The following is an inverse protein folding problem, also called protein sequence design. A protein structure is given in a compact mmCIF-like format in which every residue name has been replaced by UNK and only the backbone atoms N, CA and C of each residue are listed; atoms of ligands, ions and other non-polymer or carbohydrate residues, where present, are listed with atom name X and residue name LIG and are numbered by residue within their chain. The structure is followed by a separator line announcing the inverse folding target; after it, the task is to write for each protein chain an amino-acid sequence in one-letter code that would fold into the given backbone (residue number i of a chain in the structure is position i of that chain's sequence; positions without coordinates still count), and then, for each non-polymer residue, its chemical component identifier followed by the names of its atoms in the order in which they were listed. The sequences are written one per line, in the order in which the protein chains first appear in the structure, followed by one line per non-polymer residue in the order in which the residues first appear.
data_IF_350064709994
#
_entry.id   IF_350064709994
#
_cell.length_a   1.000
_cell.length_b   1.000
_cell.length_c   1.000
_cell.angle_alpha   90.00
_cell.angle_beta   90.00
_cell.angle_gamma   90.00
#
_symmetry.space_group_name_H-M   'P 1'
#
loop_
_entity.id
_entity.type
_entity.pdbx_description
1 polymer ?
#
# COMPACT_ATOMS: atom_id res chain seq x y z
N UNK A 1 -43.37 -1.41 10.14
CA UNK A 1 -42.61 -0.08 10.39
C UNK A 1 -41.41 1.08 10.62
N UNK A 2 -41.16 1.21 9.53
CA UNK A 2 -39.50 1.59 8.69
C UNK A 2 -38.52 1.32 9.58
N UNK A 3 -37.56 0.89 8.09
CA UNK A 3 -36.06 0.19 8.45
C UNK A 3 -35.34 1.59 8.11
N UNK A 4 -34.19 1.60 8.92
CA UNK A 4 -32.66 1.90 8.27
C UNK A 4 -32.67 3.11 7.63
N UNK A 5 -32.32 4.43 8.32
CA UNK A 5 -32.07 5.77 7.75
C UNK A 5 -30.42 5.29 8.41
N UNK A 6 -29.30 5.19 7.01
CA UNK A 6 -27.94 5.10 7.18
C UNK A 6 -27.63 5.46 5.67
N UNK A 7 -27.47 6.60 5.64
CA UNK A 7 -27.06 7.24 4.32
C UNK A 7 -25.39 6.51 4.23
N UNK A 8 -24.93 5.92 3.21
CA UNK A 8 -24.09 5.45 2.72
C UNK A 8 -23.49 6.28 1.62
N UNK A 9 -21.91 6.68 2.17
CA UNK A 9 -21.99 7.22 0.62
C UNK A 9 -21.26 6.26 -0.53
N UNK A 10 -21.74 5.86 -1.64
CA UNK A 10 -21.56 5.33 -2.58
C UNK A 10 -20.83 5.83 -3.70
N UNK A 11 -20.15 5.51 -4.32
CA UNK A 11 -19.80 5.75 -5.90
C UNK A 11 -20.71 5.28 -7.19
N UNK A 12 -21.32 6.49 -7.58
CA UNK A 12 -22.70 6.52 -8.69
C UNK A 12 -22.40 5.98 -9.76
N UNK A 13 -21.15 5.53 -10.13
CA UNK A 13 -20.51 5.04 -11.04
C UNK A 13 -20.55 3.55 -11.01
N UNK A 14 -20.02 3.19 -10.18
CA UNK A 14 -19.49 2.05 -10.02
C UNK A 14 -20.26 1.01 -8.65
N UNK A 15 -20.91 1.92 -7.76
CA UNK A 15 -21.47 1.37 -6.77
C UNK A 15 -20.66 0.97 -5.70
N UNK A 16 -19.17 1.35 -5.52
CA UNK A 16 -18.30 0.98 -4.72
C UNK A 16 -18.83 2.03 -3.45
N UNK A 17 -18.77 1.05 -2.12
CA UNK A 17 -19.45 2.06 -1.19
C UNK A 17 -17.70 2.37 -0.38
N UNK A 18 -17.80 3.95 0.63
CA UNK A 18 -16.62 4.78 1.21
C UNK A 18 -17.51 4.85 2.37
N UNK A 19 -16.79 4.97 3.34
CA UNK A 19 -16.44 5.52 4.77
C UNK A 19 -16.79 6.70 5.27
N UNK A 20 -15.80 7.60 4.03
CA UNK A 20 -16.07 8.93 3.88
C UNK A 20 -15.98 9.72 2.66
N UNK A 21 -16.48 10.78 2.99
CA UNK A 21 -16.50 11.72 1.56
C UNK A 21 -15.23 12.33 0.95
N UNK A 22 -14.49 12.31 1.59
CA UNK A 22 -13.23 12.27 1.12
C UNK A 22 -12.59 10.85 0.69
N UNK A 23 -13.25 9.88 1.11
CA UNK A 23 -12.67 8.37 0.19
C UNK A 23 -13.11 8.16 -0.76
N UNK A 24 -14.47 8.55 -0.82
CA UNK A 24 -15.59 8.88 -1.99
C UNK A 24 -14.82 9.87 -3.30
N UNK A 25 -14.38 10.69 -2.94
CA UNK A 25 -13.73 11.70 -3.65
C UNK A 25 -12.29 11.85 -4.17
N UNK A 26 -11.71 10.58 -3.32
CA UNK A 26 -10.38 10.49 -3.85
C UNK A 26 -10.83 9.14 -4.89
N UNK A 27 -11.58 8.21 -4.49
CA UNK A 27 -11.91 7.15 -5.16
C UNK A 27 -12.45 7.67 -7.06
N UNK A 28 -13.19 9.00 -7.07
CA UNK A 28 -14.28 9.61 -8.42
C UNK A 28 -12.49 9.50 -8.86
N UNK A 29 -12.08 10.20 -8.23
CA UNK A 29 -10.54 10.92 -8.74
C UNK A 29 -9.44 9.86 -9.29
N UNK A 30 -9.45 8.58 -8.67
CA UNK A 30 -8.23 7.98 -9.08
C UNK A 30 -9.00 7.04 -10.24
N UNK A 31 -10.06 6.81 -10.30
CA UNK A 31 -10.80 5.62 -10.87
C UNK A 31 -11.46 6.02 -12.42
N UNK A 32 -12.35 7.06 -12.31
CA UNK A 32 -13.65 7.70 -13.27
C UNK A 32 -12.90 9.17 -13.67
N UNK A 33 -12.34 10.11 -13.28
CA UNK A 33 -11.51 11.27 -13.63
C UNK A 33 -10.27 11.58 -13.80
N UNK A 34 -9.71 11.11 -15.36
CA UNK A 34 -8.37 11.39 -15.92
C UNK A 34 -7.64 12.62 -16.30
N UNK A 35 -8.16 13.50 -15.29
CA UNK A 35 -8.27 14.94 -15.34
C UNK A 35 -6.94 15.30 -15.08
N UNK A 36 -5.67 15.71 -15.60
CA UNK A 36 -4.39 16.26 -15.85
C UNK A 36 -4.09 17.20 -14.61
N UNK A 37 -5.41 17.72 -14.51
CA UNK A 37 -4.74 18.59 -12.88
C UNK A 37 -5.01 18.19 -11.43
N UNK A 38 -5.68 17.21 -11.65
CA UNK A 38 -5.98 16.62 -10.18
C UNK A 38 -4.58 15.90 -9.55
N UNK A 39 -3.56 15.92 -10.51
CA UNK A 39 -2.68 14.99 -9.57
C UNK A 39 -1.65 16.10 -9.49
N UNK A 40 -1.49 15.66 -7.81
CA UNK A 40 0.33 15.93 -7.15
C UNK A 40 1.75 15.55 -7.77
N UNK A 41 2.35 16.54 -8.53
CA UNK A 41 3.80 15.43 -9.03
C UNK A 41 4.68 15.74 -7.94
N UNK A 42 5.64 15.02 -7.80
CA UNK A 42 6.85 14.85 -7.58
C UNK A 42 7.62 16.28 -7.93
N UNK A 43 8.53 16.97 -7.35
CA UNK A 43 9.29 17.85 -7.98
C UNK A 43 10.40 17.68 -8.51
N UNK A 44 11.17 16.85 -8.28
CA UNK A 44 12.36 15.83 -8.46
C UNK A 44 12.11 15.04 -9.47
N UNK A 45 11.24 14.21 -9.84
CA UNK A 45 10.95 12.97 -10.97
C UNK A 45 9.48 13.30 -11.62
N UNK A 46 8.78 11.98 -12.40
CA UNK A 46 7.93 12.22 -13.52
C UNK A 46 6.78 11.33 -12.77
N UNK A 47 7.21 11.57 -11.42
CA UNK A 47 5.99 10.40 -10.25
C UNK A 47 5.09 10.94 -10.16
N UNK A 48 3.89 11.22 -9.93
CA UNK A 48 2.39 11.81 -9.73
C UNK A 48 1.66 10.87 -8.29
N UNK A 49 0.84 11.41 -7.76
CA UNK A 49 -0.29 11.09 -6.80
C UNK A 49 -1.60 11.87 -6.68
N UNK A 50 -2.54 11.21 -7.16
CA UNK A 50 -3.91 12.08 -6.47
C UNK A 50 -3.92 12.15 -5.08
N UNK A 51 -3.03 11.54 -3.96
CA UNK A 51 -3.01 12.09 -2.85
C UNK A 51 -1.60 12.74 -2.82
N UNK A 52 -1.54 14.42 -2.19
CA UNK A 52 -0.78 14.93 -1.69
C UNK A 52 0.12 13.98 -0.52
N UNK A 53 0.14 13.21 0.03
CA UNK A 53 0.39 12.88 1.08
C UNK A 53 1.52 11.81 0.34
N UNK A 54 1.20 11.07 -0.92
CA UNK A 54 1.83 10.02 -0.96
C UNK A 54 3.13 10.77 -1.73
N UNK A 55 2.80 11.87 -2.29
CA UNK A 55 3.85 12.72 -3.08
C UNK A 55 5.06 13.14 -1.81
N UNK A 56 4.45 13.70 -0.73
CA UNK A 56 5.67 14.02 0.63
C UNK A 56 6.32 12.70 0.59
N UNK A 57 5.70 11.50 0.93
CA UNK A 57 6.42 10.57 1.37
C UNK A 57 7.50 9.84 0.09
N UNK A 58 7.34 10.22 -0.78
CA UNK A 58 7.68 9.62 -1.98
C UNK A 58 9.00 10.61 -2.12
N UNK A 59 8.78 11.95 -1.94
CA UNK A 59 9.74 12.88 -2.01
C UNK A 59 11.15 12.54 -0.44
N UNK A 60 10.92 11.99 -0.09
CA UNK A 60 11.73 11.02 1.02
C UNK A 60 12.29 10.12 0.45
N UNK A 61 12.72 9.46 -0.79
CA UNK A 61 13.05 8.73 -1.79
C UNK A 61 14.33 9.27 -2.10
N UNK A 62 14.24 10.92 -2.63
CA UNK A 62 15.06 11.77 -3.15
C UNK A 62 15.64 12.27 -2.07
N UNK A 63 15.56 12.47 -0.69
CA UNK A 63 16.22 13.37 -0.01
C UNK A 63 16.88 12.33 1.06
N UNK A 64 16.63 11.09 1.30
CA UNK A 64 17.19 10.46 1.86
C UNK A 64 16.82 10.21 3.02
N UNK A 65 15.66 10.95 3.66
CA UNK A 65 15.08 11.57 4.87
C UNK A 65 14.22 10.49 5.75
N UNK A 66 15.30 10.02 6.80
CA UNK A 66 14.86 8.78 7.44
C UNK A 66 14.51 9.30 9.40
N UNK A 67 13.33 9.39 8.99
CA UNK A 67 13.11 10.46 10.47
C UNK A 67 12.88 8.79 11.59
N UNK A 68 12.59 7.90 11.04
CA UNK A 68 12.07 7.03 12.51
C UNK A 68 13.63 6.28 12.75
N UNK A 69 13.70 5.53 13.62
CA UNK A 69 15.33 5.11 13.91
C UNK A 69 14.33 4.01 14.77
N UNK A 70 14.93 2.73 14.96
CA UNK A 70 15.28 1.59 15.89
C UNK A 70 16.17 1.65 16.91
N UNK A 71 15.59 1.53 18.18
CA UNK A 71 16.78 2.24 19.14
C UNK A 71 17.23 0.78 19.60
N UNK A 72 16.98 -0.19 18.84
CA UNK A 72 18.01 -1.11 19.13
C UNK A 72 19.05 -1.65 18.53
N UNK A 73 18.95 -1.28 17.46
CA UNK A 73 20.09 -1.27 16.10
C UNK A 73 20.89 -0.06 15.58
N UNK A 74 19.95 1.20 15.39
CA UNK A 74 20.26 2.54 15.05
C UNK A 74 19.94 2.45 13.51
N UNK A 75 18.99 1.70 13.27
CA UNK A 75 18.22 1.68 11.98
C UNK A 75 17.44 2.69 11.54
N UNK A 76 17.64 3.55 10.40
CA UNK A 76 16.63 4.14 10.14
C UNK A 76 15.81 4.13 8.93
N UNK A 77 14.83 4.63 9.24
CA UNK A 77 13.33 4.01 8.20
C UNK A 77 12.44 5.73 7.68
N UNK A 78 12.47 5.41 6.61
CA UNK A 78 11.48 6.89 5.77
C UNK A 78 10.19 6.61 6.93
N UNK A 79 9.19 5.73 6.67
CA UNK A 79 8.20 5.84 7.50
C UNK A 79 8.39 5.16 8.70
N UNK A 80 7.04 5.44 9.85
CA UNK A 80 6.67 4.96 10.98
C UNK A 80 6.19 2.90 10.64
N UNK A 81 5.70 2.70 9.82
CA UNK A 81 5.08 1.71 9.53
C UNK A 81 6.21 0.44 8.95
N UNK A 82 7.27 1.36 8.50
CA UNK A 82 8.35 0.07 8.35
C UNK A 82 9.16 -0.27 9.68
N UNK A 83 9.31 1.03 10.30
CA UNK A 83 9.95 0.91 11.78
C UNK A 83 9.48 -0.29 12.26
N UNK A 84 7.95 -0.37 12.37
CA UNK A 84 7.34 -1.12 13.31
C UNK A 84 7.58 -2.55 12.80
N UNK A 85 6.99 -2.53 11.56
CA UNK A 85 7.63 -3.94 10.68
C UNK A 85 8.78 -4.88 11.19
N UNK A 86 9.99 -3.45 11.04
CA UNK A 86 11.53 -4.20 11.04
C UNK A 86 11.71 -4.44 12.59
N UNK A 87 10.76 -3.61 13.27
CA UNK A 87 10.75 -4.00 15.07
C UNK A 87 10.69 -5.43 15.28
N UNK A 88 9.71 -6.52 14.74
CA UNK A 88 9.69 -7.77 14.61
C UNK A 88 10.32 -8.85 14.13
N UNK A 89 11.79 -7.89 13.46
CA UNK A 89 13.39 -8.74 13.81
C UNK A 89 13.74 -9.16 14.78
N UNK A 90 13.55 -8.22 15.62
CA UNK A 90 14.02 -8.21 16.98
C UNK A 90 13.61 -8.91 17.57
N UNK A 91 11.98 -9.14 17.97
CA UNK A 91 11.23 -9.49 18.72
C UNK A 91 10.35 -11.51 18.31
N UNK A 92 11.20 -11.51 16.93
CA UNK A 92 10.78 -12.61 16.00
C UNK A 92 9.68 -13.14 15.82
N UNK A 93 8.71 -12.49 16.00
CA UNK A 93 7.10 -12.35 15.73
C UNK A 93 7.26 -12.14 14.22
N UNK A 94 6.35 -13.34 14.09
CA UNK A 94 5.95 -13.51 12.68
C UNK A 94 4.53 -14.18 12.78
N UNK A 95 3.05 -12.56 12.43
CA UNK A 95 2.21 -13.27 12.23
C UNK A 95 1.36 -13.72 11.21
N UNK A 96 2.17 -13.14 10.46
CA UNK A 96 1.38 -14.30 9.36
C UNK A 96 1.95 -15.68 8.72
N UNK A 97 1.04 -16.40 8.87
CA UNK A 97 1.35 -18.20 8.48
C UNK A 97 0.80 -18.46 7.07
N UNK A 98 1.71 -19.25 6.68
CA UNK A 98 1.62 -20.06 5.22
C UNK A 98 0.22 -21.17 5.30
N UNK A 99 -1.00 -21.18 4.97
CA UNK A 99 -2.07 -21.98 5.11
C UNK A 99 -1.44 -23.36 4.64
N UNK A 100 -1.09 -23.38 3.51
CA UNK A 100 -0.28 -24.54 3.03
C UNK A 100 0.62 -24.98 4.18
N UNK A 101 1.91 -24.43 4.09
CA UNK A 101 3.25 -25.65 4.63
C UNK A 101 3.23 -24.91 6.05
N UNK A 102 2.22 -23.96 6.80
CA UNK A 102 2.58 -23.42 8.21
C UNK A 102 3.87 -22.50 8.11
N UNK A 103 4.62 -22.26 7.22
CA UNK A 103 5.87 -21.27 7.11
C UNK A 103 5.47 -19.72 7.15
N UNK A 104 6.22 -19.41 8.82
CA UNK A 104 5.89 -18.13 9.19
C UNK A 104 6.49 -16.73 8.97
N UNK A 105 5.87 -15.79 8.14
CA UNK A 105 6.53 -14.61 8.37
C UNK A 105 6.00 -13.24 8.65
N UNK A 106 7.39 -12.36 9.13
CA UNK A 106 7.04 -10.97 9.59
C UNK A 106 5.68 -10.19 9.06
N UNK A 107 6.06 -10.22 7.71
CA UNK A 107 5.50 -9.21 6.90
C UNK A 107 4.52 -9.64 5.81
N UNK A 108 3.39 -9.41 5.59
CA UNK A 108 2.04 -9.95 4.68
C UNK A 108 2.71 -9.87 3.15
N UNK A 109 2.94 -9.44 2.51
CA UNK A 109 3.40 -9.09 1.12
C UNK A 109 4.58 -10.43 0.41
N UNK A 110 5.26 -10.23 2.01
CA UNK A 110 6.55 -11.98 1.74
C UNK A 110 5.45 -12.94 1.82
N UNK A 111 4.41 -13.22 2.96
CA UNK A 111 3.79 -14.51 2.75
C UNK A 111 2.62 -14.73 2.11
N UNK A 112 2.40 -13.47 0.93
CA UNK A 112 1.70 -13.58 -0.44
C UNK A 112 2.72 -14.12 -1.46
N UNK A 113 4.12 -13.73 -1.84
CA UNK A 113 4.64 -13.88 -2.33
C UNK A 113 5.04 -15.04 -2.42
N UNK A 114 5.26 -15.74 -1.28
CA UNK A 114 5.17 -17.51 -0.65
C UNK A 114 4.19 -18.20 -1.10
N UNK A 115 3.49 -17.63 -1.23
CA UNK A 115 2.23 -18.79 -1.63
C UNK A 115 2.32 -19.25 -3.13
N UNK A 116 2.62 -18.20 -4.05
CA UNK A 116 3.00 -18.12 -5.60
C UNK A 116 3.82 -19.44 -5.74
N UNK A 117 4.59 -20.36 -4.98
CA UNK A 117 5.29 -21.17 -4.62
C UNK A 117 4.24 -22.44 -4.58
N UNK A 118 3.43 -21.95 -4.18
CA UNK A 118 2.26 -23.30 -4.28
C UNK A 118 1.09 -23.34 -4.60
N UNK A 119 0.85 -22.05 -5.45
CA UNK A 119 0.16 -22.05 -6.68
C UNK A 119 0.39 -22.20 -7.96
N UNK A 120 1.86 -21.62 -7.98
CA UNK A 120 2.52 -22.33 -9.54
C UNK A 120 2.39 -20.73 -10.17
N UNK A 121 1.75 -19.67 -9.85
CA UNK A 121 1.60 -18.48 -10.21
C UNK A 121 2.79 -17.82 -10.18
N UNK A 122 2.94 -17.28 -11.85
CA UNK A 122 3.78 -16.34 -12.45
C UNK A 122 3.30 -15.25 -13.31
N UNK A 123 3.15 -14.26 -12.41
CA UNK A 123 2.53 -13.13 -13.18
C UNK A 123 3.37 -12.22 -13.68
N UNK A 124 4.62 -12.31 -13.88
CA UNK A 124 5.96 -11.65 -14.67
C UNK A 124 6.63 -12.84 -15.69
N UNK A 125 6.27 -12.25 -16.99
CA UNK A 125 7.37 -13.25 -17.64
C UNK A 125 7.85 -11.84 -19.17
N UNK A 126 8.78 -12.56 -18.95
CA UNK A 126 9.82 -11.73 -20.02
C UNK A 126 9.14 -11.50 -21.51
N UNK A 127 8.74 -10.40 -22.08
CA UNK A 127 8.67 -10.24 -23.32
C UNK A 127 9.06 -11.18 -24.76
N UNK A 128 10.64 -10.98 -24.63
CA UNK A 128 11.59 -11.40 -24.87
C UNK A 128 12.33 -12.58 -25.31
N UNK A 129 11.68 -13.59 -24.13
CA UNK A 129 11.77 -14.94 -24.28
C UNK A 129 10.60 -15.50 -24.14
N UNK A 130 9.69 -15.33 -23.11
CA UNK A 130 8.36 -16.12 -22.77
C UNK A 130 8.47 -16.71 -21.66
N UNK A 131 9.49 -16.35 -21.06
CA UNK A 131 10.01 -17.24 -19.57
C UNK A 131 9.90 -16.28 -18.44
#
# INVERSE_FOLDING_TARGET
PLGSAGGGLYCEVCGAAFRSPKALKNHRRKVHLHEEGSRHRCRSCPYSSYDKTHVIRHEKTHTGERPYECQLCGRRFAEKADLLIHHRVHTGVKPFSCHVCGKKFTHKPSMRIHLRLHTGERPYGCDACGK
#
